data_IF_248724699031
#
_entry.id   IF_248724699031
#
_cell.length_a   1.000
_cell.length_b   1.000
_cell.length_c   1.000
_cell.angle_alpha   90.00
_cell.angle_beta   90.00
_cell.angle_gamma   90.00
#
_symmetry.space_group_name_H-M   'P 1'
#
loop_
_entity.id
_entity.type
_entity.pdbx_description
1 polymer ?
#
# COMPACT_ATOMS: atom_id res chain seq x y z
N UNK A 1 54.90 64.84 -5.21
CA UNK A 1 53.65 63.86 -5.86
C UNK A 1 53.23 62.55 -5.24
N UNK A 2 51.96 62.49 -5.08
CA UNK A 2 51.68 60.81 -3.51
C UNK A 2 50.45 60.22 -4.98
N UNK A 3 50.46 59.65 -5.26
CA UNK A 3 49.85 58.67 -5.97
C UNK A 3 49.56 57.93 -5.20
N UNK A 4 47.99 57.79 -5.14
CA UNK A 4 46.69 56.85 -4.87
C UNK A 4 46.36 55.89 -5.41
N UNK A 5 47.14 54.37 -5.05
CA UNK A 5 46.02 53.39 -5.89
C UNK A 5 44.76 53.32 -5.37
N UNK A 6 44.01 52.86 -6.22
CA UNK A 6 42.33 52.13 -5.66
C UNK A 6 42.37 51.07 -5.37
N UNK A 7 42.22 50.32 -3.98
CA UNK A 7 41.93 48.75 -4.14
C UNK A 7 40.51 48.41 -4.57
N UNK A 8 40.21 47.48 -5.58
CA UNK A 8 39.18 47.54 -6.25
C UNK A 8 38.72 45.80 -5.18
N UNK A 9 37.57 46.07 -4.72
CA UNK A 9 37.12 44.75 -3.74
C UNK A 9 36.27 44.14 -4.66
N UNK A 10 36.67 43.04 -5.50
CA UNK A 10 35.67 42.39 -5.89
C UNK A 10 34.90 41.01 -4.73
N UNK A 11 33.75 41.28 -4.72
CA UNK A 11 32.58 41.01 -4.18
C UNK A 11 32.21 39.55 -5.40
N UNK A 12 32.63 38.17 -4.81
CA UNK A 12 31.92 36.78 -4.87
C UNK A 12 30.82 36.97 -4.44
N UNK A 13 29.86 36.94 -5.00
CA UNK A 13 28.53 36.43 -5.14
C UNK A 13 28.60 34.86 -5.17
N UNK A 14 28.43 34.13 -4.06
CA UNK A 14 28.09 32.42 -3.78
C UNK A 14 26.69 32.64 -4.03
N UNK A 15 26.37 31.49 -5.29
CA UNK A 15 24.62 31.33 -5.52
C UNK A 15 24.31 30.06 -4.56
N UNK A 16 23.44 29.92 -4.15
CA UNK A 16 22.52 29.10 -3.65
C UNK A 16 22.64 27.63 -3.98
N UNK A 17 23.30 26.85 -3.41
CA UNK A 17 23.11 25.39 -4.55
C UNK A 17 21.96 25.18 -4.09
N UNK A 18 21.17 24.47 -5.26
CA UNK A 18 19.50 24.47 -5.31
C UNK A 18 19.83 22.55 -4.48
N UNK A 19 19.10 22.39 -3.51
CA UNK A 19 18.73 21.29 -3.33
C UNK A 19 17.65 20.67 -4.50
N UNK A 20 18.80 19.71 -5.03
CA UNK A 20 18.02 18.28 -5.64
C UNK A 20 16.51 17.64 -4.96
N UNK A 21 15.62 17.78 -4.95
CA UNK A 21 14.45 17.09 -4.59
C UNK A 21 14.65 15.82 -4.77
N UNK A 22 14.93 14.84 -3.67
CA UNK A 22 15.12 13.93 -3.67
C UNK A 22 13.61 13.16 -4.53
N UNK A 23 13.91 12.20 -6.05
CA UNK A 23 12.50 11.30 -6.28
C UNK A 23 11.88 10.94 -5.13
N UNK A 24 10.52 11.00 -5.02
CA UNK A 24 9.77 10.39 -3.85
C UNK A 24 10.05 8.59 -4.48
N UNK A 25 10.30 7.95 -3.23
CA UNK A 25 10.02 6.24 -3.30
C UNK A 25 8.75 5.74 -4.18
N UNK A 26 8.82 5.91 -5.17
CA UNK A 26 7.75 5.04 -5.33
C UNK A 26 7.73 3.19 -5.24
N UNK A 27 6.42 3.10 -5.03
CA UNK A 27 6.34 1.46 -5.00
C UNK A 27 6.10 1.34 -6.12
N UNK A 28 6.99 0.32 -7.05
CA UNK A 28 6.79 -0.21 -8.37
C UNK A 28 5.39 -1.16 -8.42
N UNK A 29 4.33 -0.94 -8.88
CA UNK A 29 3.11 -1.68 -8.73
C UNK A 29 3.03 -2.34 -10.02
N UNK A 30 3.73 -3.24 -9.70
CA UNK A 30 3.80 -4.54 -10.93
C UNK A 30 2.51 -5.63 -10.49
N UNK A 31 1.35 -4.36 -11.05
CA UNK A 31 0.19 -5.47 -10.56
C UNK A 31 -0.13 -6.23 -12.18
N UNK A 32 0.91 -6.61 -12.41
CA UNK A 32 0.42 -7.98 -13.75
C UNK A 32 -0.72 -9.16 -13.23
N UNK A 33 -1.87 -8.49 -12.94
CA UNK A 33 -3.05 -9.22 -12.84
C UNK A 33 -3.33 -9.77 -14.16
N UNK A 34 -3.07 -11.30 -14.29
CA UNK A 34 -3.27 -11.63 -15.75
C UNK A 34 -4.70 -11.91 -15.86
N UNK A 35 -5.20 -11.51 -16.94
CA UNK A 35 -6.67 -11.31 -17.00
C UNK A 35 -7.08 -12.41 -16.65
N UNK A 36 -7.88 -12.51 -15.44
CA UNK A 36 -8.92 -13.80 -14.98
C UNK A 36 -10.38 -13.71 -15.76
N UNK A 37 -10.14 -14.71 -16.63
CA UNK A 37 -11.28 -14.98 -17.23
C UNK A 37 -12.49 -14.96 -16.88
N UNK A 38 -13.59 -14.43 -17.25
CA UNK A 38 -14.52 -13.98 -16.84
C UNK A 38 -15.67 -15.24 -16.28
N UNK A 39 -15.58 -15.57 -15.14
CA UNK A 39 -16.36 -17.19 -14.88
C UNK A 39 -16.02 -17.76 -13.90
N UNK A 40 -14.08 -17.21 -13.40
CA UNK A 40 -13.43 -17.96 -12.44
C UNK A 40 -14.54 -18.20 -11.18
N UNK A 41 -14.10 -19.10 -10.21
CA UNK A 41 -14.31 -18.82 -8.49
C UNK A 41 -14.09 -17.47 -7.97
N UNK A 42 -15.23 -16.82 -7.20
CA UNK A 42 -14.88 -16.03 -6.50
C UNK A 42 -13.42 -15.72 -5.93
N UNK A 43 -12.33 -14.87 -5.86
CA UNK A 43 -11.08 -15.56 -4.90
C UNK A 43 -11.33 -15.54 -3.58
N UNK A 44 -10.56 -16.41 -2.94
CA UNK A 44 -10.49 -16.64 -1.30
C UNK A 44 -9.85 -15.47 -0.91
N UNK A 45 -10.01 -14.75 -0.16
CA UNK A 45 -9.58 -13.31 0.75
C UNK A 45 -9.15 -13.41 1.77
N UNK A 46 -9.83 -14.74 2.29
CA UNK A 46 -9.68 -14.99 4.33
C UNK A 46 -8.60 -14.94 4.35
N UNK A 47 -7.93 -14.71 5.60
CA UNK A 47 -6.53 -14.77 5.91
C UNK A 47 -5.71 -13.50 6.30
N UNK A 48 -4.89 -13.42 6.65
CA UNK A 48 -3.97 -12.67 7.08
C UNK A 48 -3.01 -12.20 5.96
N UNK A 49 -2.89 -11.10 5.59
CA UNK A 49 -2.07 -10.08 4.35
C UNK A 49 -1.00 -9.15 5.05
N UNK A 50 -0.05 -9.26 4.52
CA UNK A 50 0.99 -7.82 4.83
C UNK A 50 0.98 -6.77 3.63
N UNK A 51 0.97 -5.68 3.96
CA UNK A 51 0.20 -4.55 3.63
C UNK A 51 1.40 -3.43 3.67
N UNK A 52 1.44 -2.95 2.88
CA UNK A 52 2.82 -1.99 2.41
C UNK A 52 2.07 -0.90 1.83
N UNK A 53 2.08 0.61 1.99
CA UNK A 53 1.88 1.56 1.36
C UNK A 53 2.35 2.94 1.97
N UNK A 54 2.63 3.39 0.83
CA UNK A 54 3.40 4.97 1.31
C UNK A 54 2.93 6.67 1.56
N UNK A 55 2.05 6.74 1.93
CA UNK A 55 1.58 8.39 2.42
C UNK A 55 2.49 9.44 2.17
N UNK A 56 2.13 10.14 1.61
CA UNK A 56 2.85 11.58 1.64
C UNK A 56 4.90 11.02 1.86
N UNK A 57 5.53 9.75 1.60
CA UNK A 57 6.41 9.60 1.54
C UNK A 57 6.87 8.65 2.56
N UNK A 58 6.27 8.41 3.69
CA UNK A 58 6.26 7.58 4.91
C UNK A 58 5.76 6.31 4.98
N UNK A 59 6.92 5.24 4.84
CA UNK A 59 6.11 3.94 4.91
C UNK A 59 5.31 3.48 5.78
N UNK A 60 3.87 3.05 5.64
CA UNK A 60 3.13 2.09 6.61
C UNK A 60 2.97 1.08 6.25
N UNK A 61 2.93 0.18 6.71
CA UNK A 61 2.46 -0.84 6.69
C UNK A 61 1.96 -1.78 7.79
N UNK A 62 1.61 -2.94 7.68
CA UNK A 62 1.27 -3.92 9.02
C UNK A 62 0.36 -5.26 8.54
N UNK A 63 -0.65 -5.47 9.13
CA UNK A 63 -1.42 -6.84 8.71
C UNK A 63 -2.72 -6.78 8.67
N UNK A 64 -3.48 -6.75 7.90
CA UNK A 64 -4.82 -7.00 7.49
C UNK A 64 -5.31 -8.60 7.35
N UNK A 65 -6.37 -8.49 8.21
CA UNK A 65 -7.05 -9.29 8.47
C UNK A 65 -8.25 -9.71 7.73
N UNK A 66 -8.60 -10.81 6.88
CA UNK A 66 -9.43 -10.83 6.37
C UNK A 66 -10.23 -11.71 6.19
N UNK A 67 -11.62 -11.85 7.05
CA UNK A 67 -12.34 -13.16 6.93
C UNK A 67 -14.00 -12.45 6.75
N UNK A 68 -14.64 -13.42 6.91
CA UNK A 68 -16.41 -13.78 6.80
C UNK A 68 -17.07 -13.12 8.20
N UNK A 69 -17.97 -11.68 7.86
CA UNK A 69 -18.51 -11.32 8.67
C UNK A 69 -20.44 -11.28 8.33
N UNK A 70 -20.80 -12.08 9.15
CA UNK A 70 -21.83 -12.74 8.13
C UNK A 70 -22.02 -12.86 7.17
N UNK A 71 -22.43 -12.96 5.68
CA UNK A 71 -22.08 -13.35 4.42
C UNK A 71 -21.15 -12.56 3.30
N UNK A 72 -20.52 -11.50 3.76
CA UNK A 72 -19.88 -10.39 3.46
C UNK A 72 -18.30 -10.50 4.14
N UNK A 73 -17.34 -10.26 3.04
CA UNK A 73 -15.45 -10.43 3.61
C UNK A 73 -16.05 -9.03 4.59
N UNK A 74 -15.10 -8.49 5.28
CA UNK A 74 -14.86 -7.95 6.51
C UNK A 74 -13.74 -7.79 7.10
N UNK A 75 -13.40 -7.24 8.21
CA UNK A 75 -12.17 -6.84 9.11
C UNK A 75 -11.16 -5.97 9.47
N UNK A 76 -10.02 -6.66 10.05
CA UNK A 76 -9.40 -5.50 10.54
C UNK A 76 -8.02 -5.18 9.69
N UNK A 77 -7.78 -3.50 9.73
CA UNK A 77 -6.05 -3.32 9.32
C UNK A 77 -5.40 -2.74 10.81
N UNK A 78 -4.57 -3.49 10.74
CA UNK A 78 -3.78 -2.84 11.86
C UNK A 78 -2.25 -3.02 11.65
N UNK A 79 -2.33 -1.77 11.21
CA UNK A 79 -0.86 -0.88 10.62
C UNK A 79 0.20 -0.62 12.54
N UNK A 80 1.63 -1.32 11.95
CA UNK A 80 2.50 -0.74 12.78
C UNK A 80 2.52 0.38 13.94
N UNK A 81 2.35 1.55 13.58
CA UNK A 81 2.24 2.78 13.84
C UNK A 81 1.02 3.54 14.65
N UNK A 82 0.00 2.54 14.10
CA UNK A 82 -1.64 3.59 14.17
C UNK A 82 -1.92 2.51 15.37
N UNK A 83 -3.40 2.68 15.97
CA UNK A 83 -4.18 1.73 16.26
C UNK A 83 -4.89 1.00 14.85
N UNK A 84 -5.20 -0.25 15.26
CA UNK A 84 -6.25 -0.85 14.09
C UNK A 84 -7.80 -0.30 13.34
N UNK A 85 -8.06 -0.44 12.75
CA UNK A 85 -9.14 -0.11 11.96
C UNK A 85 -9.85 -1.20 11.51
N UNK A 86 -11.26 -0.95 11.71
CA UNK A 86 -12.47 -2.30 10.78
C UNK A 86 -12.35 -1.96 9.27
N UNK A 87 -11.82 -3.09 9.02
CA UNK A 87 -12.69 -3.02 7.46
C UNK A 87 -13.88 -3.36 6.84
N UNK A 88 -14.78 -2.43 6.55
CA UNK A 88 -15.96 -2.64 6.84
C UNK A 88 -16.63 -3.55 5.75
N UNK A 89 -16.31 -3.58 4.70
CA UNK A 89 -16.87 -4.04 3.41
C UNK A 89 -15.66 -4.21 2.44
N UNK A 90 -15.86 -5.76 2.16
CA UNK A 90 -14.91 -6.12 0.94
C UNK A 90 -15.35 -6.43 -0.76
N UNK A 91 -15.63 -6.09 -1.14
CA UNK A 91 -16.07 -6.41 -2.65
C UNK A 91 -15.25 -7.16 -3.83
N UNK A 92 -15.41 -7.99 -4.01
CA UNK A 92 -14.72 -8.71 -5.35
C UNK A 92 -15.37 -8.74 -6.50
N UNK A 93 -15.29 -8.33 -7.79
CA UNK A 93 -15.73 -8.71 -9.46
C UNK A 93 -14.34 -9.23 -10.36
N UNK A 94 -14.71 -10.39 -10.75
CA UNK A 94 -13.25 -11.31 -11.16
C UNK A 94 -12.42 -10.96 -10.14
N UNK A 95 -11.14 -10.28 -10.70
CA UNK A 95 -9.92 -9.99 -10.00
C UNK A 95 -9.63 -8.20 -9.35
N UNK A 96 -10.81 -7.94 -9.62
CA UNK A 96 -10.82 -6.32 -9.10
C UNK A 96 -11.69 -6.14 -7.39
N UNK A 97 -10.48 -5.99 -6.82
CA UNK A 97 -11.12 -5.23 -4.99
C UNK A 97 -11.18 -4.23 -4.74
N UNK A 98 -12.47 -4.11 -4.44
CA UNK A 98 -12.87 -2.40 -3.81
C UNK A 98 -12.85 -2.95 -1.85
N UNK A 99 -12.31 -2.13 -1.23
CA UNK A 99 -12.39 -1.95 0.32
C UNK A 99 -13.34 -0.64 0.51
N UNK A 100 -13.22 -0.81 2.06
CA UNK A 100 -14.08 0.07 2.70
C UNK A 100 -13.56 0.11 3.92
N UNK A 101 -12.47 1.16 4.64
CA UNK A 101 -12.01 0.99 5.61
C UNK A 101 -12.30 1.81 6.44
N UNK A 102 -12.92 2.14 8.14
CA UNK A 102 -13.21 2.96 8.92
C UNK A 102 -12.54 3.14 9.45
N UNK A 103 -12.12 5.01 9.13
CA UNK A 103 -11.06 5.72 9.87
C UNK A 103 -12.13 7.14 11.13
N UNK A 104 -11.06 7.22 12.07
CA UNK A 104 -11.75 8.25 13.01
C UNK A 104 -11.95 9.53 11.66
N UNK A 105 -11.30 9.97 10.64
CA UNK A 105 -11.58 10.80 10.33
C UNK A 105 -12.33 10.82 9.29
N UNK A 106 -12.87 9.67 8.85
CA UNK A 106 -14.25 9.30 7.46
C UNK A 106 -13.96 7.61 7.07
N UNK A 107 -14.35 7.50 5.84
CA UNK A 107 -13.57 6.54 5.52
C UNK A 107 -12.71 6.28 4.13
N UNK A 108 -11.90 5.53 4.19
CA UNK A 108 -10.94 5.14 3.54
C UNK A 108 -10.87 4.35 2.22
N UNK A 109 -10.73 4.69 1.16
CA UNK A 109 -11.31 3.48 -0.09
C UNK A 109 -9.59 2.60 -0.14
N UNK A 110 -10.28 1.37 -0.68
CA UNK A 110 -8.97 0.78 -1.65
C UNK A 110 -9.81 0.50 -2.89
N UNK A 111 -9.08 0.67 -4.13
CA UNK A 111 -9.49 0.33 -5.28
C UNK A 111 -8.44 -0.76 -5.41
N UNK A 112 -8.19 -1.86 -6.38
CA UNK A 112 -7.37 -2.62 -6.20
C UNK A 112 -7.55 -3.87 -7.30
N UNK A 113 -6.97 -4.59 -7.84
CA UNK A 113 -6.47 -6.36 -7.98
C UNK A 113 -5.54 -6.58 -7.67
N UNK A 114 -6.07 -8.56 -8.04
CA UNK A 114 -5.75 -9.21 -7.16
C UNK A 114 -4.86 -10.49 -7.96
N UNK A 115 -3.91 -10.42 -7.59
CA UNK A 115 -2.99 -11.25 -8.88
C UNK A 115 -3.98 -12.73 -9.05
N UNK A 116 -3.79 -13.39 -10.60
CA UNK A 116 -3.65 -15.01 -11.00
C UNK A 116 -3.99 -15.91 -9.65
N UNK A 117 -3.08 -16.01 -9.05
CA UNK A 117 -2.95 -16.92 -7.89
C UNK A 117 -3.73 -16.73 -6.51
N UNK A 118 -4.39 -15.46 -5.95
CA UNK A 118 -5.12 -15.05 -5.33
C UNK A 118 -4.36 -14.97 -4.39
N UNK A 119 -3.04 -14.28 -4.31
CA UNK A 119 -1.96 -14.33 -3.02
C UNK A 119 -1.59 -12.71 -3.09
N UNK A 120 -1.97 -12.08 -4.19
CA UNK A 120 -1.02 -10.45 -3.86
C UNK A 120 -2.43 -9.56 -4.55
N UNK A 121 -2.20 -8.92 -3.98
CA UNK A 121 -3.10 -7.51 -4.21
C UNK A 121 -2.63 -6.29 -4.07
N UNK A 122 -2.56 -5.21 -5.37
CA UNK A 122 -2.17 -4.02 -5.73
C UNK A 122 -3.19 -3.42 -6.03
N UNK A 123 -2.87 -1.67 -5.67
CA UNK A 123 -4.13 -0.74 -6.00
C UNK A 123 -3.86 0.64 -5.35
N UNK A 124 -4.81 1.01 -5.36
CA UNK A 124 -4.69 2.73 -4.75
C UNK A 124 -5.59 3.14 -3.38
N UNK A 125 -5.11 3.48 -2.73
CA UNK A 125 -5.81 3.94 -1.44
C UNK A 125 -6.22 5.27 -1.63
N UNK A 126 -7.53 5.68 -1.39
CA UNK A 126 -8.08 7.40 -1.45
C UNK A 126 -8.72 7.72 -0.21
N UNK A 127 -7.80 8.42 0.53
CA UNK A 127 -8.21 9.08 1.81
C UNK A 127 -9.30 9.92 1.91
N UNK A 128 -9.88 10.34 2.88
CA UNK A 128 -11.37 11.34 2.88
C UNK A 128 -10.99 12.93 2.33
N UNK A 129 -9.73 13.24 2.03
CA UNK A 129 -9.67 14.35 1.58
C UNK A 129 -8.94 14.20 -0.08
N UNK A 130 -9.31 13.46 -0.50
CA UNK A 130 -8.78 13.07 -1.83
C UNK A 130 -7.76 12.46 -2.54
N UNK A 131 -6.73 12.54 -1.28
CA UNK A 131 -5.05 12.32 -1.36
C UNK A 131 -5.15 10.83 -2.22
N UNK A 132 -4.74 9.81 -2.80
CA UNK A 132 -4.21 9.02 -3.17
C UNK A 132 -2.69 8.35 -2.97
N UNK A 133 -2.72 7.35 -2.63
CA UNK A 133 -1.72 6.49 -2.53
C UNK A 133 -1.09 5.49 -2.83
N UNK A 134 -0.18 4.78 -3.64
CA UNK A 134 -0.19 3.03 -3.71
C UNK A 134 0.03 2.20 -2.56
N UNK A 135 -0.90 0.95 -2.87
CA UNK A 135 -0.72 0.32 -1.24
C UNK A 135 -0.88 -1.33 -2.19
N UNK A 136 0.03 -2.30 -1.49
CA UNK A 136 0.21 -3.78 -2.26
C UNK A 136 0.15 -4.26 -0.77
N UNK A 137 -0.45 -5.38 -0.95
CA UNK A 137 0.14 -6.53 -0.18
C UNK A 137 -0.05 -8.46 -0.30
N UNK A 138 0.31 -8.84 -0.11
CA UNK A 138 0.73 -10.23 0.10
C UNK A 138 0.05 -11.03 1.08
N UNK A 139 -0.87 -12.08 0.50
CA UNK A 139 -1.46 -13.15 1.50
C UNK A 139 -0.25 -14.17 2.26
N UNK A 140 -0.24 -13.87 3.46
CA UNK A 140 0.59 -14.99 4.83
C UNK A 140 0.50 -16.73 4.40
N UNK A 141 1.28 -17.58 3.92
CA UNK A 141 0.76 -18.86 3.88
C UNK A 141 -0.21 -19.43 5.40
N UNK A 142 -0.82 -20.16 4.74
CA UNK A 142 -1.61 -20.70 6.35
C UNK A 142 -0.52 -21.87 6.62
N UNK A 143 -0.61 -21.57 7.66
CA UNK A 143 0.33 -22.94 8.53
C UNK A 143 -0.65 -23.82 8.86
N UNK A 144 -2.27 -24.09 9.14
CA UNK A 144 -2.73 -24.91 9.09
C UNK A 144 -2.57 -26.09 8.43
N UNK A 145 -2.36 -25.25 6.45
CA UNK A 145 -2.53 -26.43 5.18
C UNK A 145 -1.26 -27.27 5.82
N UNK A 146 -0.23 -26.90 5.81
CA UNK A 146 1.15 -27.66 5.56
C UNK A 146 1.36 -28.51 7.04
N UNK A 147 0.05 -28.59 8.24
CA UNK A 147 0.18 -29.59 8.94
C UNK A 147 -0.69 -30.90 8.51
N UNK A 148 -1.79 -30.12 7.82
CA UNK A 148 -2.91 -31.37 7.74
C UNK A 148 -2.54 -32.44 6.47
N UNK A 149 -1.71 -31.86 5.41
CA UNK A 149 -0.70 -32.75 4.51
C UNK A 149 0.35 -33.66 5.04
N UNK A 150 1.08 -32.73 6.41
CA UNK A 150 2.53 -33.63 6.97
C UNK A 150 1.82 -34.78 7.50
N UNK A 151 0.52 -34.61 7.97
CA UNK A 151 0.07 -36.14 8.82
C UNK A 151 -0.83 -37.13 8.11
N UNK A 152 -0.94 -36.94 6.33
CA UNK A 152 -1.84 -37.27 5.71
C UNK A 152 -0.79 -37.99 4.69
N UNK A 153 0.43 -37.83 5.06
CA UNK A 153 1.97 -38.47 4.43
C UNK A 153 2.54 -39.39 5.17
N UNK A 154 1.78 -39.84 6.71
CA UNK A 154 2.43 -40.92 7.30
C UNK A 154 1.65 -42.00 7.42
#
# INVERSE_FOLDING_TARGET
>A
MKYLMPLALTATIAAPAALAAQPASSIAMNCDAGAVEAGGEAPNLHGHWDFLMIPRGIPSFGVMSIGFVGAEYGGSLAPVRTAPVVLRRITSIGNSIHMVVASREGDVLFDGRLSAKGDFMCGTVTYHGGETFPMVAQKRPSTYQSQSQAQRSR
#
